data_IF_785787125740
#
_entry.id   IF_785787125740
#
_cell.length_a   1.000
_cell.length_b   1.000
_cell.length_c   1.000
_cell.angle_alpha   90.00
_cell.angle_beta   90.00
_cell.angle_gamma   90.00
#
_symmetry.space_group_name_H-M   'P 1'
#
loop_
_entity.id
_entity.type
_entity.pdbx_description
1 polymer ?
#
# COMPACT_ATOMS: atom_id res chain seq x y z
N UNK A 1 0.88 17.53 15.30
CA UNK A 1 0.44 17.10 14.02
C UNK A 1 1.89 16.63 13.65
N UNK A 2 2.04 14.88 13.09
CA UNK A 2 3.67 14.47 13.16
C UNK A 2 3.65 14.58 11.69
N UNK A 3 3.00 15.33 10.77
CA UNK A 3 3.14 15.32 9.19
C UNK A 3 3.56 16.72 9.22
N UNK A 4 4.53 17.17 8.82
CA UNK A 4 5.38 18.96 8.20
C UNK A 4 4.54 18.65 6.36
N UNK A 5 2.95 19.00 6.65
CA UNK A 5 2.22 19.70 5.30
C UNK A 5 2.92 20.17 3.95
N UNK A 6 4.00 20.69 4.34
CA UNK A 6 4.53 21.09 3.45
C UNK A 6 5.84 20.32 2.96
N UNK A 7 6.88 19.74 3.38
CA UNK A 7 7.53 18.72 3.28
C UNK A 7 6.89 17.37 2.81
N UNK A 8 5.54 16.83 2.55
CA UNK A 8 4.89 16.16 2.42
C UNK A 8 4.22 16.70 0.75
N UNK A 9 4.44 17.81 1.33
CA UNK A 9 3.57 18.54 -0.61
C UNK A 9 4.74 18.78 -1.82
N UNK A 10 6.00 19.15 -0.89
CA UNK A 10 7.71 18.94 -1.88
C UNK A 10 7.81 17.47 -2.45
N UNK A 11 7.77 16.86 -1.42
CA UNK A 11 7.72 15.50 -1.95
C UNK A 11 7.12 15.17 -3.10
N UNK A 12 5.70 14.98 -3.09
CA UNK A 12 4.79 15.23 -3.63
C UNK A 12 4.68 15.95 -5.52
N UNK A 13 5.64 17.17 -5.60
CA UNK A 13 6.15 17.90 -6.79
C UNK A 13 7.34 17.39 -7.20
N UNK A 14 8.13 16.72 -7.24
CA UNK A 14 9.31 15.76 -7.37
C UNK A 14 9.37 14.96 -7.80
N UNK A 15 9.37 14.76 -9.46
CA UNK A 15 9.05 13.48 -10.15
C UNK A 15 10.15 12.59 -10.17
N UNK A 16 11.40 13.06 -10.02
CA UNK A 16 12.42 12.18 -9.66
C UNK A 16 12.02 10.98 -8.62
N UNK A 17 11.93 11.80 -7.62
CA UNK A 17 11.13 11.13 -6.64
C UNK A 17 10.00 9.86 -6.34
N UNK A 18 9.05 9.84 -7.60
CA UNK A 18 8.23 8.89 -8.12
C UNK A 18 9.62 7.67 -8.63
N UNK A 19 9.75 7.86 -9.83
CA UNK A 19 10.79 6.79 -10.13
C UNK A 19 12.08 5.92 -9.11
N UNK A 20 12.45 7.05 -8.26
CA UNK A 20 12.95 6.56 -7.02
C UNK A 20 11.89 5.22 -6.19
N UNK A 21 11.00 5.79 -5.94
CA UNK A 21 10.03 4.91 -5.46
C UNK A 21 9.50 3.77 -6.17
N UNK A 22 9.53 3.86 -7.10
CA UNK A 22 9.41 2.50 -8.11
C UNK A 22 10.78 1.33 -7.81
N UNK A 23 11.61 2.34 -8.05
CA UNK A 23 12.81 1.32 -7.92
C UNK A 23 13.13 0.44 -6.60
N UNK A 24 12.94 1.61 -5.47
CA UNK A 24 12.94 0.86 -4.21
C UNK A 24 12.12 -0.54 -4.07
N UNK A 25 10.62 -0.47 -4.37
CA UNK A 25 9.79 -0.76 -4.49
C UNK A 25 10.01 -2.85 -5.80
N UNK A 26 10.05 -2.22 -6.61
CA UNK A 26 11.30 -3.23 -7.52
C UNK A 26 12.28 -4.28 -6.42
N UNK A 27 13.11 -3.52 -6.19
CA UNK A 27 14.45 -3.86 -5.37
C UNK A 27 13.68 -4.80 -3.88
N UNK A 28 12.40 -4.39 -2.88
CA UNK A 28 11.63 -4.27 -1.61
C UNK A 28 11.47 -6.09 -2.49
N UNK A 29 10.51 -5.85 -3.29
CA UNK A 29 9.93 -7.55 -4.12
C UNK A 29 11.03 -8.22 -4.29
N UNK A 30 12.18 -8.51 -4.44
CA UNK A 30 13.76 -9.21 -4.34
C UNK A 30 13.73 -9.91 -3.05
N UNK A 31 13.35 -8.86 -1.72
CA UNK A 31 13.63 -9.16 -0.80
C UNK A 31 13.04 -10.58 -0.17
N UNK A 32 13.67 -11.85 0.21
CA UNK A 32 12.51 -13.08 0.71
C UNK A 32 11.86 -12.38 1.82
N UNK A 33 10.72 -13.16 2.41
CA UNK A 33 9.93 -12.61 3.24
C UNK A 33 9.52 -14.18 3.69
N UNK A 34 9.17 -14.02 5.00
CA UNK A 34 8.57 -15.18 6.29
C UNK A 34 6.74 -15.13 5.76
N UNK A 35 5.98 -16.22 5.32
CA UNK A 35 4.49 -16.22 4.98
C UNK A 35 4.13 -15.86 6.04
N UNK A 36 2.65 -15.27 6.69
CA UNK A 36 2.00 -15.62 7.94
C UNK A 36 1.27 -16.92 7.85
N UNK A 37 0.96 -17.58 6.50
CA UNK A 37 -0.20 -18.40 6.50
C UNK A 37 0.63 -19.42 6.76
N UNK A 38 1.57 -20.00 5.70
CA UNK A 38 2.33 -21.03 5.62
C UNK A 38 3.53 -21.43 6.38
N UNK A 39 4.00 -19.93 7.09
CA UNK A 39 4.91 -19.86 8.01
C UNK A 39 6.61 -20.54 7.07
N UNK A 40 6.59 -20.61 5.87
CA UNK A 40 7.43 -20.70 5.15
C UNK A 40 8.16 -19.49 4.46
N UNK A 41 9.62 -19.68 3.80
CA UNK A 41 10.23 -18.96 3.49
C UNK A 41 9.73 -18.13 1.36
N UNK A 42 9.21 -17.55 1.50
CA UNK A 42 8.79 -17.07 0.48
C UNK A 42 9.87 -16.14 -0.71
N UNK A 43 10.35 -16.74 -1.23
CA UNK A 43 11.20 -16.24 -2.54
C UNK A 43 10.58 -15.63 -3.64
N UNK A 44 11.63 -14.85 -4.31
CA UNK A 44 10.84 -13.62 -5.57
C UNK A 44 10.32 -14.78 -6.25
N UNK A 45 9.16 -15.30 -6.65
CA UNK A 45 8.42 -15.42 -7.45
C UNK A 45 7.66 -14.89 -8.63
N UNK A 46 7.82 -14.31 -10.16
CA UNK A 46 7.41 -13.42 -10.44
C UNK A 46 5.73 -13.54 -10.46
N UNK A 47 5.10 -15.11 -10.57
CA UNK A 47 4.04 -14.64 -10.48
C UNK A 47 3.02 -14.20 -9.42
N UNK A 48 3.64 -14.05 -8.06
CA UNK A 48 3.33 -13.34 -6.88
C UNK A 48 3.56 -12.30 -7.09
N UNK A 49 4.59 -11.58 -7.86
CA UNK A 49 4.91 -10.28 -8.08
C UNK A 49 4.20 -9.55 -9.31
N UNK A 50 3.52 -10.06 -10.10
CA UNK A 50 2.69 -9.86 -11.00
C UNK A 50 1.48 -9.59 -10.29
N UNK A 51 0.70 -11.00 -9.16
CA UNK A 51 -0.24 -10.75 -8.75
C UNK A 51 -0.63 -9.40 -7.51
N UNK A 52 0.89 -9.26 -6.88
CA UNK A 52 1.38 -8.36 -5.88
C UNK A 52 0.68 -6.85 -6.50
N UNK A 53 1.46 -6.78 -8.03
CA UNK A 53 1.14 -5.60 -8.65
C UNK A 53 -0.29 -5.13 -9.13
N UNK A 54 -0.67 -6.06 -9.70
CA UNK A 54 -2.18 -6.31 -10.37
C UNK A 54 -3.07 -5.84 -8.72
N UNK A 55 -3.03 -6.27 -8.09
CA UNK A 55 -3.77 -6.16 -6.88
C UNK A 55 -3.69 -4.54 -6.09
N UNK A 56 -2.31 -3.96 -5.97
CA UNK A 56 -2.13 -3.13 -5.59
C UNK A 56 -2.68 -1.82 -7.20
N UNK A 57 -2.35 -2.42 -8.12
CA UNK A 57 -3.32 -1.73 -8.84
C UNK A 57 -4.62 -1.36 -8.90
N UNK A 58 -5.20 -2.61 -8.83
CA UNK A 58 -7.06 -2.85 -8.66
C UNK A 58 -7.27 -2.26 -6.80
N UNK A 59 -6.28 -1.55 -6.13
CA UNK A 59 -6.63 -1.04 -4.71
C UNK A 59 -6.38 0.68 -5.33
N UNK A 60 -5.66 1.10 -5.90
CA UNK A 60 -5.45 2.65 -6.55
C UNK A 60 -6.74 2.89 -7.56
N UNK A 61 -7.10 2.04 -8.47
CA UNK A 61 -8.15 2.10 -9.41
C UNK A 61 -9.36 2.21 -8.59
N UNK A 62 -9.60 1.86 -7.69
CA UNK A 62 -10.52 1.56 -6.68
C UNK A 62 -10.96 3.10 -5.53
N UNK A 63 -9.66 3.29 -5.13
CA UNK A 63 -9.32 4.52 -4.35
C UNK A 63 -9.54 6.06 -5.09
N UNK A 64 -8.71 5.73 -6.47
CA UNK A 64 -9.14 7.06 -7.67
C UNK A 64 -10.37 7.29 -8.05
N UNK A 65 -11.72 6.04 -8.43
CA UNK A 65 -12.58 5.97 -9.01
C UNK A 65 -13.84 7.10 -7.51
N UNK A 66 -13.23 6.40 -6.33
CA UNK A 66 -13.75 7.09 -4.90
C UNK A 66 -13.34 8.81 -4.96
N UNK A 67 -12.48 9.12 -5.75
CA UNK A 67 -11.70 10.42 -5.23
C UNK A 67 -12.78 11.35 -6.22
N UNK A 68 -12.91 12.67 -5.67
CA UNK A 68 -13.51 13.84 -6.32
C UNK A 68 -13.06 14.73 -7.22
N UNK A 69 -12.06 14.70 -7.06
CA UNK A 69 -11.37 15.26 -8.67
C UNK A 69 -9.98 14.46 -8.87
N UNK A 70 -10.43 14.03 -10.12
CA UNK A 70 -9.95 12.85 -10.71
C UNK A 70 -8.66 13.55 -11.31
N UNK A 71 -8.70 14.74 -11.99
CA UNK A 71 -7.35 14.75 -12.68
C UNK A 71 -5.83 15.45 -11.73
N UNK A 72 -6.35 16.15 -10.44
CA UNK A 72 -5.41 16.47 -9.39
C UNK A 72 -5.06 15.30 -8.54
N UNK A 73 -5.78 14.22 -8.51
CA UNK A 73 -5.34 13.07 -7.95
C UNK A 73 -4.82 12.07 -7.84
N UNK A 74 -4.96 11.47 -9.00
CA UNK A 74 -4.01 10.62 -9.90
C UNK A 74 -2.49 10.44 -9.49
N UNK A 75 -1.97 11.21 -10.03
CA UNK A 75 -0.20 11.60 -9.11
C UNK A 75 0.10 11.43 -7.85
N UNK A 76 -1.05 12.04 -6.95
CA UNK A 76 -1.00 12.50 -5.69
C UNK A 76 -0.80 10.72 -4.86
N UNK A 77 -2.11 9.83 -5.17
CA UNK A 77 -2.01 8.95 -5.29
C UNK A 77 -1.55 7.69 -5.60
N UNK A 78 -1.34 7.33 -6.71
CA UNK A 78 0.21 6.75 -7.30
C UNK A 78 1.38 6.77 -6.35
N UNK A 79 2.22 8.14 -6.38
CA UNK A 79 2.76 8.32 -4.89
C UNK A 79 2.84 7.43 -3.51
N UNK A 80 1.21 8.26 -3.00
CA UNK A 80 0.98 7.32 -2.07
C UNK A 80 1.13 6.03 -1.78
N UNK A 81 0.66 5.24 -2.62
CA UNK A 81 1.00 3.69 -3.29
C UNK A 81 2.05 3.26 -2.91
N UNK A 82 2.78 3.78 -4.12
CA UNK A 82 4.09 3.87 -4.03
C UNK A 82 4.91 3.71 -2.86
N UNK A 83 4.74 4.16 -1.57
CA UNK A 83 5.60 5.06 -0.94
C UNK A 83 4.67 3.71 0.46
N UNK A 84 3.79 3.82 0.20
CA UNK A 84 3.31 2.20 0.49
C UNK A 84 3.52 1.50 0.61
N UNK A 85 4.07 0.67 -0.68
CA UNK A 85 4.71 -0.53 -1.07
C UNK A 85 6.11 -0.26 -0.29
N UNK A 86 6.51 0.85 -0.41
CA UNK A 86 7.69 0.38 -0.05
C UNK A 86 7.68 0.60 1.70
N UNK A 87 7.34 0.48 2.65
CA UNK A 87 6.75 -0.17 3.52
C UNK A 87 7.21 -1.43 4.04
N UNK A 88 6.95 -2.57 2.66
CA UNK A 88 7.55 -3.55 2.37
C UNK A 88 9.17 -4.12 2.63
N UNK A 89 9.82 -3.01 2.60
CA UNK A 89 11.18 -3.38 3.42
C UNK A 89 11.24 -3.63 4.43
N UNK A 90 10.28 -3.30 5.58
CA UNK A 90 10.24 -4.08 6.78
C UNK A 90 8.84 -5.42 6.64
N UNK A 91 9.44 -6.00 5.26
CA UNK A 91 9.02 -7.39 5.82
C UNK A 91 10.49 -8.33 5.59
N UNK A 92 11.72 -8.01 5.43
CA UNK A 92 12.48 -8.58 6.35
C UNK A 92 12.36 -8.80 8.05
N UNK A 93 12.08 -7.99 8.72
CA UNK A 93 11.48 -8.40 9.82
C UNK A 93 10.76 -9.27 10.37
N UNK A 94 9.99 -9.87 9.35
CA UNK A 94 9.08 -11.11 9.70
C UNK A 94 10.12 -12.22 9.77
N UNK A 95 11.15 -12.38 9.32
CA UNK A 95 12.65 -13.51 9.92
C UNK A 95 12.51 -13.13 11.70
N UNK A 96 12.05 -12.39 12.47
CA UNK A 96 12.13 -12.49 13.51
C UNK A 96 11.39 -13.11 14.62
N UNK A 97 10.38 -12.73 13.50
CA UNK A 97 8.93 -13.32 14.45
C UNK A 97 8.47 -15.07 13.78
N UNK A 98 7.83 -15.61 14.44
CA UNK A 98 6.94 -17.35 14.20
C UNK A 98 5.62 -17.32 14.80
N UNK A 99 5.43 -18.48 13.96
CA UNK A 99 3.44 -18.37 14.65
C UNK A 99 2.57 -17.09 14.61
N UNK A 100 2.22 -17.27 16.38
CA UNK A 100 1.08 -16.39 16.81
C UNK A 100 1.59 -15.12 16.35
N UNK A 101 3.11 -14.48 17.00
CA UNK A 101 3.31 -13.63 16.53
C UNK A 101 3.82 -12.52 15.08
N UNK A 102 4.04 -13.61 14.09
CA UNK A 102 4.48 -13.00 12.84
C UNK A 102 2.47 -13.06 12.54
N UNK A 103 1.48 -13.63 12.57
CA UNK A 103 0.06 -13.14 12.51
C UNK A 103 -0.07 -11.71 13.13
N UNK A 104 0.19 -11.50 14.30
CA UNK A 104 -0.13 -10.11 14.89
C UNK A 104 0.44 -9.76 14.24
N UNK A 105 1.94 -9.23 13.94
CA UNK A 105 2.70 -8.35 13.16
C UNK A 105 1.82 -8.17 11.92
N UNK A 106 1.73 -9.40 11.26
CA UNK A 106 1.46 -8.50 9.95
C UNK A 106 0.07 -8.05 9.84
N UNK A 107 -0.93 -8.19 10.97
CA UNK A 107 -2.25 -7.55 11.33
C UNK A 107 -2.03 -6.10 11.33
N UNK A 108 -0.91 -6.10 12.49
CA UNK A 108 -0.52 -4.62 12.99
C UNK A 108 -0.08 -3.76 11.32
N UNK A 109 0.80 -4.44 11.05
CA UNK A 109 1.15 -4.21 9.48
C UNK A 109 0.19 -3.68 8.58
N UNK A 110 -0.49 -4.16 8.00
CA UNK A 110 -1.78 -4.41 6.97
C UNK A 110 -2.50 -3.28 8.00
N UNK A 111 -2.28 -2.99 9.22
CA UNK A 111 -3.64 -1.93 9.59
C UNK A 111 -3.16 -0.42 9.63
N UNK A 112 -1.71 -0.45 10.09
CA UNK A 112 -1.00 0.66 9.37
C UNK A 112 -0.67 1.06 8.01
N UNK A 113 -0.70 0.32 7.46
CA UNK A 113 -0.59 0.39 5.80
C UNK A 113 -2.10 1.15 5.64
N UNK A 114 -3.22 0.60 5.86
CA UNK A 114 -4.57 1.05 5.73
C UNK A 114 -4.73 2.51 6.51
N UNK A 115 -4.16 2.45 7.75
CA UNK A 115 -4.08 4.26 8.41
C UNK A 115 -3.78 5.33 7.86
N UNK A 116 -2.22 4.98 6.87
CA UNK A 116 -1.77 6.20 6.18
C UNK A 116 -1.99 5.63 4.89
N UNK A 117 -2.98 4.93 4.14
CA UNK A 117 -4.26 5.17 2.90
C UNK A 117 -5.19 6.00 3.01
N UNK A 118 -6.12 5.82 4.39
CA UNK A 118 -6.91 6.61 5.24
C UNK A 118 -6.47 8.18 5.63
N UNK A 119 -5.48 8.57 6.09
CA UNK A 119 -4.82 9.54 6.34
C UNK A 119 -4.43 9.90 4.97
N UNK A 120 -3.85 9.99 4.07
CA UNK A 120 -3.52 10.40 2.50
C UNK A 120 -4.62 10.30 1.57
N UNK A 121 -6.11 9.62 1.73
CA UNK A 121 -7.04 9.65 1.05
C UNK A 121 -7.69 11.21 1.30
N UNK A 122 -8.03 11.13 3.01
CA UNK A 122 -8.64 11.59 3.71
C UNK A 122 -8.42 13.51 3.18
N UNK A 123 -6.54 13.36 3.02
CA UNK A 123 -6.06 14.82 2.96
C UNK A 123 -6.05 15.50 1.50
N UNK A 124 -6.34 14.53 0.38
CA UNK A 124 -6.49 14.41 -1.20
C UNK A 124 -7.50 15.43 -1.22
N UNK A 125 -9.06 14.82 -0.58
CA UNK A 125 -9.91 14.68 -1.27
C UNK A 125 -10.93 15.89 0.19
N UNK A 126 -10.13 16.37 0.77
CA UNK A 126 -10.42 17.34 2.16
C UNK A 126 -11.68 16.63 2.62
N UNK A 127 -12.09 15.66 2.67
CA UNK A 127 -12.96 14.80 3.42
C UNK A 127 -12.81 14.48 4.81
N UNK A 128 -13.57 14.18 6.05
CA UNK A 128 -13.36 13.49 7.71
C UNK A 128 -12.83 12.16 7.34
N UNK A 129 -12.23 11.96 8.17
CA UNK A 129 -11.01 10.54 8.26
C UNK A 129 -12.24 9.68 8.56
N UNK A 130 -13.60 9.62 9.16
CA UNK A 130 -14.40 8.73 8.82
C UNK A 130 -15.12 8.13 7.76
N UNK A 131 -15.86 9.12 6.87
CA UNK A 131 -15.66 8.72 5.52
C UNK A 131 -14.31 8.63 4.45
N UNK A 132 -13.57 9.01 4.75
CA UNK A 132 -12.02 8.57 4.16
C UNK A 132 -12.27 6.66 4.62
N UNK A 133 -11.91 6.48 6.09
CA UNK A 133 -11.46 5.11 6.34
C UNK A 133 -12.77 4.13 5.75
N UNK A 134 -14.05 4.59 5.70
CA UNK A 134 -14.86 3.59 4.95
C UNK A 134 -14.60 3.41 3.27
N UNK A 135 -14.18 4.67 2.91
CA UNK A 135 -13.61 4.77 1.53
C UNK A 135 -12.56 3.68 1.16
N UNK A 136 -11.81 3.53 2.23
CA UNK A 136 -10.26 3.10 1.83
C UNK A 136 -10.44 1.63 2.14
N UNK A 137 -11.40 1.12 2.97
CA UNK A 137 -11.92 0.13 3.42
C UNK A 137 -12.92 -0.44 2.35
N UNK A 138 -13.34 0.02 1.68
CA UNK A 138 -14.47 -0.69 1.17
C UNK A 138 -13.17 -1.06 -0.60
N UNK A 139 -12.54 0.10 -0.90
CA UNK A 139 -11.46 -0.26 -2.18
C UNK A 139 -10.69 -1.27 -1.49
N UNK A 140 -10.18 -1.76 -0.31
CA UNK A 140 -9.66 -2.82 0.26
C UNK A 140 -10.57 -4.07 0.01
N UNK A 141 -11.69 -3.75 0.52
CA UNK A 141 -12.23 -5.25 -0.06
C UNK A 141 -12.66 -5.38 -1.07
N UNK A 142 -13.20 -4.70 -1.83
CA UNK A 142 -13.12 -4.70 -3.33
C UNK A 142 -11.57 -5.25 -3.68
N UNK A 143 -11.10 -4.44 -3.93
CA UNK A 143 -9.56 -5.05 -4.33
C UNK A 143 -9.02 -6.87 -3.94
N UNK A 144 -9.54 -6.81 -2.50
CA UNK A 144 -9.33 -8.44 -2.31
C UNK A 144 -10.44 -9.87 -2.71
N UNK A 145 -11.65 -8.99 -3.50
CA UNK A 145 -12.65 -9.85 -3.72
C UNK A 145 -12.03 -10.06 -5.67
N UNK A 146 -11.04 -9.23 -6.08
CA UNK A 146 -10.63 -9.18 -7.17
C UNK A 146 -10.29 -10.87 -7.82
N UNK A 147 -9.42 -11.51 -7.02
CA UNK A 147 -9.16 -13.06 -6.99
C UNK A 147 -9.88 -13.82 -7.37
N UNK A 148 -11.47 -14.06 -6.28
CA UNK A 148 -12.20 -14.64 -6.57
C UNK A 148 -12.99 -14.23 -7.62
N UNK A 149 -12.57 -13.73 -8.50
CA UNK A 149 -13.75 -13.38 -9.70
C UNK A 149 -12.93 -13.98 -11.17
N UNK A 150 -11.58 -14.44 -10.77
CA UNK A 150 -10.51 -14.40 -11.79
C UNK A 150 -10.26 -15.76 -11.91
N UNK A 151 -10.41 -16.44 -10.51
CA UNK A 151 -10.41 -18.31 -10.07
C UNK A 151 -11.40 -18.76 -10.52
#
# INVERSE_FOLDING_TARGET
MLFNRRALYNLILNRHHTFNLITIMLLAYLIPYRSPFTGETEYFNIENMIEGILMTGFFMLFMFMLCRRKPESFLPLVRIVLAMELTAVISPATFLFTGTALKVFMGLYAGWYLSIAVFAFSYLNGITYYRAALAVLMAFFLAQLVPAFFA
#
